data_IF_034231474845
#
_entry.id   IF_034231474845
#
_cell.length_a   1.000
_cell.length_b   1.000
_cell.length_c   1.000
_cell.angle_alpha   90.00
_cell.angle_beta   90.00
_cell.angle_gamma   90.00
#
_symmetry.space_group_name_H-M   'P 1'
#
loop_
_entity.id
_entity.type
_entity.pdbx_description
1 polymer ?
#
# COMPACT_ATOMS: atom_id res chain seq x y z
N UNK A 1 5.29 50.80 -19.07
CA UNK A 1 4.26 49.98 -20.29
C UNK A 1 4.59 48.41 -20.45
N UNK A 2 3.81 47.58 -20.31
CA UNK A 2 4.04 46.15 -20.73
C UNK A 2 2.78 45.58 -19.95
N UNK A 3 1.86 45.53 -20.92
CA UNK A 3 0.21 45.08 -20.02
C UNK A 3 0.83 43.72 -20.36
N UNK A 4 0.15 42.66 -19.47
CA UNK A 4 0.39 41.18 -19.76
C UNK A 4 -1.29 41.12 -19.34
N UNK A 5 -1.92 41.02 -20.67
CA UNK A 5 -3.21 40.46 -20.73
C UNK A 5 -3.43 39.25 -20.76
N UNK A 6 -3.77 38.99 -19.04
CA UNK A 6 -4.35 37.53 -18.68
C UNK A 6 -5.89 37.55 -19.24
N UNK A 7 -6.64 37.39 -20.33
CA UNK A 7 -7.80 37.45 -21.22
C UNK A 7 -8.64 36.13 -20.32
N UNK A 8 -9.44 36.43 -19.80
CA UNK A 8 -10.22 35.77 -19.10
C UNK A 8 -11.17 34.88 -19.53
N UNK A 9 -10.69 33.45 -19.10
CA UNK A 9 -11.83 32.34 -19.58
C UNK A 9 -12.63 32.30 -18.70
N UNK A 10 -13.46 32.28 -18.50
CA UNK A 10 -14.68 31.71 -17.46
C UNK A 10 -14.98 30.37 -17.72
N UNK A 11 -14.23 29.37 -17.02
CA UNK A 11 -13.78 28.44 -17.27
C UNK A 11 -15.01 27.43 -18.08
N UNK A 12 -14.57 26.72 -18.91
CA UNK A 12 -15.54 26.19 -19.65
C UNK A 12 -16.22 24.30 -19.10
N UNK A 13 -15.32 24.16 -17.91
CA UNK A 13 -15.62 23.27 -16.83
C UNK A 13 -17.16 23.27 -15.93
N UNK A 14 -17.38 22.32 -15.79
CA UNK A 14 -18.66 22.07 -14.94
C UNK A 14 -18.65 22.68 -13.16
N UNK A 15 -19.31 23.28 -12.83
CA UNK A 15 -19.37 23.92 -11.82
C UNK A 15 -18.79 23.03 -10.33
N UNK A 16 -18.75 21.83 -10.58
CA UNK A 16 -19.13 21.01 -9.70
C UNK A 16 -17.33 20.60 -9.63
N UNK A 17 -16.45 20.89 -11.04
CA UNK A 17 -15.25 20.64 -11.28
C UNK A 17 -14.62 21.88 -10.69
N UNK A 18 -15.45 22.89 -10.97
CA UNK A 18 -14.68 24.27 -10.77
C UNK A 18 -13.89 24.44 -9.10
N UNK A 19 -15.77 24.00 -8.42
CA UNK A 19 -15.51 23.43 -6.54
C UNK A 19 -14.04 22.77 -6.40
N UNK A 20 -13.87 21.23 -7.07
CA UNK A 20 -12.93 20.82 -6.94
C UNK A 20 -11.52 21.37 -6.64
N UNK A 21 -11.65 22.09 -7.94
CA UNK A 21 -10.17 22.75 -8.11
C UNK A 21 -10.34 24.22 -6.80
N UNK A 22 -11.33 24.76 -6.31
CA UNK A 22 -10.95 25.33 -5.25
C UNK A 22 -10.23 25.01 -4.36
N UNK A 23 -11.25 23.58 -3.57
CA UNK A 23 -10.58 23.13 -2.47
C UNK A 23 -8.87 22.48 -2.44
N UNK A 24 -8.78 22.28 -4.01
CA UNK A 24 -7.35 21.91 -4.61
C UNK A 24 -6.14 23.24 -4.07
N UNK A 25 -7.09 24.49 -4.26
CA UNK A 25 -5.92 25.45 -4.28
C UNK A 25 -6.03 26.05 -3.11
N UNK A 26 -7.07 25.70 -1.84
CA UNK A 26 -7.26 26.11 -0.64
C UNK A 26 -6.10 25.23 -0.06
N UNK A 27 -5.77 24.08 -0.54
CA UNK A 27 -5.04 22.86 0.15
C UNK A 27 -3.40 23.73 -0.12
N UNK A 28 -3.39 24.89 -0.88
CA UNK A 28 -1.66 25.00 -1.24
C UNK A 28 -1.35 24.34 -2.31
N UNK A 29 -1.94 23.42 -3.44
CA UNK A 29 -1.83 22.80 -4.49
C UNK A 29 -1.74 23.19 -5.66
N UNK A 30 -0.58 24.00 -6.23
CA UNK A 30 -0.60 24.94 -7.35
C UNK A 30 -0.24 23.99 -8.92
N UNK A 31 0.00 23.22 -8.76
CA UNK A 31 0.04 22.80 -10.59
C UNK A 31 -0.11 21.02 -10.12
N UNK A 32 -1.27 20.61 -10.72
CA UNK A 32 -2.02 19.05 -10.99
C UNK A 32 -2.17 18.26 -12.17
N UNK A 33 -2.79 17.63 -12.58
CA UNK A 33 -2.90 17.10 -13.80
C UNK A 33 -4.56 17.22 -13.90
N UNK A 34 -5.07 18.41 -14.94
CA UNK A 34 -6.25 18.20 -14.90
C UNK A 34 -7.62 17.19 -14.93
N UNK A 35 -6.41 15.82 -15.18
CA UNK A 35 -7.58 14.78 -14.92
C UNK A 35 -7.83 14.60 -13.33
N UNK A 36 -6.86 14.61 -12.37
CA UNK A 36 -6.94 15.07 -10.93
C UNK A 36 -8.36 15.47 -10.65
N UNK A 37 -9.15 16.13 -11.52
CA UNK A 37 -10.28 16.90 -10.72
C UNK A 37 -11.75 15.82 -10.87
N UNK A 38 -11.46 15.29 -12.21
CA UNK A 38 -12.51 13.80 -12.90
C UNK A 38 -12.21 13.01 -11.88
N UNK A 39 -10.92 12.38 -11.33
CA UNK A 39 -10.64 11.31 -10.58
C UNK A 39 -11.16 11.57 -9.30
N UNK A 40 -11.20 12.91 -8.48
CA UNK A 40 -11.77 13.29 -7.13
C UNK A 40 -13.07 13.53 -7.33
N UNK A 41 -13.65 14.18 -8.18
CA UNK A 41 -15.27 13.99 -8.44
C UNK A 41 -15.67 13.04 -8.61
N UNK A 42 -14.90 11.32 -9.19
CA UNK A 42 -15.81 9.85 -9.51
C UNK A 42 -15.65 9.69 -7.89
N UNK A 43 -14.28 9.34 -7.05
CA UNK A 43 -14.41 9.35 -6.01
C UNK A 43 -15.40 10.26 -4.89
N UNK A 44 -15.73 11.36 -5.28
CA UNK A 44 -16.83 11.44 -4.16
C UNK A 44 -18.25 10.82 -4.31
N UNK A 45 -18.66 10.69 -5.86
CA UNK A 45 -19.34 10.23 -6.20
C UNK A 45 -19.47 8.86 -5.63
N UNK A 46 -18.61 8.04 -5.67
CA UNK A 46 -18.71 6.73 -5.32
C UNK A 46 -18.79 6.85 -3.85
N UNK A 47 -17.88 7.34 -2.85
CA UNK A 47 -18.12 7.38 -1.63
C UNK A 47 -19.47 7.63 -1.06
N UNK A 48 -20.10 8.65 -1.66
CA UNK A 48 -21.40 9.31 -1.07
C UNK A 48 -22.53 8.34 -1.49
N UNK A 49 -21.97 7.91 -3.37
CA UNK A 49 -23.35 6.44 -2.94
C UNK A 49 -23.12 5.37 -2.22
N UNK A 50 -21.88 4.65 -1.98
CA UNK A 50 -22.08 4.09 -0.78
C UNK A 50 -22.45 3.88 0.47
N UNK A 51 -21.68 5.68 0.96
CA UNK A 51 -22.34 6.10 2.22
C UNK A 51 -23.92 5.90 2.11
N UNK A 52 -24.81 6.56 1.13
CA UNK A 52 -25.67 6.72 1.27
C UNK A 52 -26.71 5.50 1.40
N UNK A 53 -25.92 4.09 0.44
CA UNK A 53 -26.36 2.69 0.64
C UNK A 53 -26.70 2.20 1.71
N UNK A 54 -25.14 1.70 2.41
CA UNK A 54 -25.24 1.39 3.59
C UNK A 54 -26.25 2.54 4.64
N UNK A 55 -26.03 3.49 4.83
CA UNK A 55 -27.34 4.28 5.82
C UNK A 55 -28.85 3.78 5.11
N UNK A 56 -29.25 3.75 4.33
CA UNK A 56 -30.44 2.94 4.15
C UNK A 56 -30.84 1.68 4.39
N UNK A 57 -29.40 0.74 4.63
CA UNK A 57 -30.00 -0.94 5.24
C UNK A 57 -29.95 -0.36 6.45
N UNK A 58 -29.41 0.27 7.40
CA UNK A 58 -29.38 0.62 8.77
C UNK A 58 -30.86 1.64 9.11
N UNK A 59 -31.08 2.16 8.25
CA UNK A 59 -32.48 2.98 8.47
C UNK A 59 -34.01 2.12 8.39
N UNK A 60 -33.85 0.81 7.28
CA UNK A 60 -34.40 -0.43 6.87
C UNK A 60 -34.34 -1.21 8.18
N UNK A 61 -33.10 -1.61 8.74
CA UNK A 61 -32.40 -2.26 10.01
C UNK A 61 -33.67 -1.54 11.37
N UNK A 62 -33.32 -0.04 11.25
CA UNK A 62 -34.07 0.53 12.62
C UNK A 62 -35.95 0.29 12.02
N UNK A 63 -36.18 0.03 11.36
CA UNK A 63 -37.52 0.00 10.59
C UNK A 63 -38.10 1.39 10.69
N UNK A 64 -37.12 2.57 10.75
CA UNK A 64 -37.82 4.12 10.61
C UNK A 64 -38.07 4.07 9.15
N UNK A 65 -39.03 5.15 9.02
CA UNK A 65 -40.06 5.69 7.62
C UNK A 65 -38.67 6.96 6.58
N UNK A 66 -38.15 7.21 7.38
CA UNK A 66 -37.26 8.51 7.20
C UNK A 66 -35.44 8.28 7.45
N UNK A 67 -34.37 8.59 6.37
CA UNK A 67 -33.25 8.44 6.41
C UNK A 67 -32.77 9.84 7.41
N UNK A 68 -32.03 9.34 8.85
CA UNK A 68 -31.74 10.38 9.57
C UNK A 68 -30.20 10.53 9.78
N UNK A 69 -29.48 11.46 9.92
CA UNK A 69 -28.54 12.21 10.69
C UNK A 69 -27.63 10.34 11.10
N UNK A 70 -28.10 10.21 12.04
CA UNK A 70 -27.45 9.08 12.78
C UNK A 70 -27.25 7.87 11.98
N UNK A 71 -28.33 7.34 11.20
CA UNK A 71 -28.05 6.32 9.79
C UNK A 71 -26.71 6.63 9.03
N UNK A 72 -26.43 8.02 8.71
CA UNK A 72 -25.39 8.53 8.02
C UNK A 72 -24.30 8.31 8.36
N UNK A 73 -24.48 8.68 10.10
CA UNK A 73 -23.01 8.61 11.01
C UNK A 73 -22.71 7.42 10.98
N UNK A 74 -23.52 6.38 11.27
CA UNK A 74 -23.45 5.07 11.63
C UNK A 74 -22.47 4.41 10.60
N UNK A 75 -22.84 4.95 9.15
CA UNK A 75 -22.38 4.33 7.76
C UNK A 75 -21.26 5.05 7.85
N UNK A 76 -20.65 5.89 7.79
CA UNK A 76 -19.62 6.70 7.91
C UNK A 76 -18.57 5.96 9.22
N UNK A 77 -18.81 6.02 9.89
CA UNK A 77 -17.97 4.97 11.14
C UNK A 77 -17.76 3.60 11.03
N UNK A 78 -18.59 2.93 10.18
CA UNK A 78 -18.58 1.57 9.79
C UNK A 78 -17.15 1.51 8.18
N UNK A 79 -17.27 2.51 7.82
CA UNK A 79 -16.18 2.52 6.68
C UNK A 79 -14.79 3.05 7.07
N UNK A 80 -14.96 3.99 7.85
CA UNK A 80 -13.83 4.17 8.28
C UNK A 80 -12.73 3.50 8.75
N UNK A 81 -13.00 2.58 9.47
CA UNK A 81 -12.01 1.81 9.93
C UNK A 81 -10.68 1.10 8.87
N UNK A 82 -11.67 0.46 7.85
CA UNK A 82 -11.51 -0.13 6.98
C UNK A 82 -10.68 0.68 5.66
N UNK A 83 -11.53 1.62 5.05
CA UNK A 83 -11.18 2.71 4.09
C UNK A 83 -9.87 4.08 4.04
N UNK A 84 -9.83 4.32 5.41
CA UNK A 84 -8.84 5.35 6.03
C UNK A 84 -7.90 4.86 6.78
N UNK A 85 -6.57 5.32 6.79
CA UNK A 85 -5.61 4.92 7.21
C UNK A 85 -5.87 5.89 8.34
N UNK A 86 -6.08 5.40 9.59
CA UNK A 86 -5.98 6.51 10.98
C UNK A 86 -4.48 6.43 11.38
N UNK A 87 -3.91 7.46 12.13
CA UNK A 87 -2.64 7.25 12.32
C UNK A 87 -2.55 6.58 13.54
N UNK A 88 -1.72 5.38 13.68
CA UNK A 88 -1.62 4.43 14.90
C UNK A 88 -1.03 5.67 16.36
N UNK A 89 -1.91 5.17 17.21
CA UNK A 89 -1.78 5.62 18.24
C UNK A 89 -0.27 6.06 18.86
N UNK A 90 0.52 7.09 19.76
CA UNK A 90 1.52 7.30 19.49
C UNK A 90 2.09 6.00 20.78
N UNK A 91 1.25 5.64 21.84
CA UNK A 91 1.34 5.01 22.75
C UNK A 91 1.54 3.58 21.88
N UNK A 92 1.04 3.36 21.28
CA UNK A 92 1.38 2.03 20.48
C UNK A 92 2.56 1.67 19.74
N UNK A 93 2.88 3.04 18.94
CA UNK A 93 4.32 3.09 18.64
C UNK A 93 5.30 3.07 19.46
N UNK A 94 5.50 4.10 20.39
CA UNK A 94 6.77 3.84 21.80
C UNK A 94 6.79 2.28 22.20
N UNK A 95 5.82 1.43 22.39
CA UNK A 95 5.84 -0.04 23.04
C UNK A 95 6.51 -0.83 21.86
N UNK A 96 5.93 -0.45 20.65
CA UNK A 96 6.80 -1.09 19.66
C UNK A 96 8.25 -0.74 19.75
N UNK A 97 8.84 0.31 19.68
CA UNK A 97 10.05 1.01 19.68
C UNK A 97 10.67 0.41 20.86
N UNK A 98 9.88 0.98 22.31
CA UNK A 98 10.49 -0.53 23.53
C UNK A 98 10.42 -1.78 23.25
N UNK A 99 9.95 -1.96 22.53
CA UNK A 99 9.59 -3.59 22.36
C UNK A 99 11.48 -4.34 21.47
N UNK A 100 11.24 -3.11 20.12
CA UNK A 100 12.39 -3.46 19.14
C UNK A 100 13.54 -3.11 20.07
N UNK A 101 13.70 -2.15 20.52
CA UNK A 101 15.06 -1.48 21.04
C UNK A 101 15.54 -1.82 22.28
N UNK A 102 14.70 -3.03 22.36
CA UNK A 102 15.23 -4.09 23.79
C UNK A 102 16.30 -5.06 23.62
N UNK A 103 16.84 -4.91 21.86
CA UNK A 103 17.46 -5.94 21.51
C UNK A 103 19.22 -4.91 21.35
N UNK A 104 20.22 -5.23 21.86
CA UNK A 104 21.57 -4.37 21.59
C UNK A 104 21.87 -4.62 20.22
N UNK A 105 22.70 -3.51 20.15
CA UNK A 105 23.20 -3.49 18.57
C UNK A 105 23.75 -4.88 18.34
N UNK A 106 23.94 -5.29 17.41
CA UNK A 106 25.39 -5.89 16.75
C UNK A 106 26.61 -5.68 16.71
N UNK A 107 27.48 -5.94 16.86
CA UNK A 107 28.70 -5.83 16.94
C UNK A 107 29.74 -5.20 15.37
N UNK A 108 29.40 -4.27 15.21
CA UNK A 108 30.08 -3.60 14.02
C UNK A 108 31.59 -3.88 13.64
N UNK A 109 32.03 -4.36 12.43
CA UNK A 109 33.02 -4.97 11.98
C UNK A 109 32.92 -3.96 10.76
N UNK A 110 34.36 -3.12 10.76
CA UNK A 110 34.35 -2.16 9.56
C UNK A 110 34.12 -3.12 8.06
N UNK A 111 32.97 -2.45 7.04
CA UNK A 111 33.02 -3.20 5.71
C UNK A 111 31.33 -3.45 5.56
N UNK A 112 31.04 -3.74 4.33
CA UNK A 112 29.76 -3.79 4.26
C UNK A 112 29.08 -5.71 4.81
N UNK A 113 28.64 -5.68 5.81
CA UNK A 113 28.23 -7.28 6.08
C UNK A 113 26.69 -7.01 5.12
N UNK A 114 26.82 -8.40 4.03
CA UNK A 114 25.61 -9.32 3.69
C UNK A 114 24.89 -10.07 4.62
N UNK A 115 23.91 -10.27 4.41
CA UNK A 115 23.16 -11.49 5.06
C UNK A 115 23.66 -12.69 4.54
N UNK A 116 23.52 -14.16 5.17
CA UNK A 116 23.81 -15.52 4.91
C UNK A 116 23.27 -15.17 3.12
N UNK A 117 23.91 -16.10 2.41
CA UNK A 117 23.76 -16.00 1.11
C UNK A 117 22.39 -16.80 0.53
N UNK A 118 21.89 -17.53 1.05
CA UNK A 118 20.44 -17.78 1.55
C UNK A 118 19.69 -17.09 1.28
N UNK A 119 19.56 -16.01 1.94
CA UNK A 119 18.84 -14.80 2.65
C UNK A 119 19.04 -13.58 1.40
N UNK A 120 19.96 -13.69 0.71
CA UNK A 120 20.43 -13.20 -0.40
C UNK A 120 19.82 -13.21 -1.88
N UNK A 121 19.37 -12.05 -2.17
CA UNK A 121 18.33 -12.21 -3.61
C UNK A 121 19.52 -12.17 -4.76
N UNK A 122 20.74 -12.44 -4.80
CA UNK A 122 21.49 -12.27 -5.52
C UNK A 122 21.98 -13.31 -6.80
N UNK A 123 21.08 -14.66 -6.09
CA UNK A 123 20.94 -15.79 -7.42
C UNK A 123 19.42 -15.87 -8.19
N UNK A 124 19.35 -16.73 -9.07
CA UNK A 124 18.72 -16.65 -10.05
C UNK A 124 17.69 -17.35 -9.40
N UNK A 125 16.29 -17.18 -8.62
CA UNK A 125 15.13 -17.55 -7.84
C UNK A 125 14.57 -18.40 -9.26
N UNK A 126 14.46 -17.99 -10.50
CA UNK A 126 13.80 -18.84 -10.99
C UNK A 126 14.27 -19.42 -12.65
N UNK A 127 13.76 -20.43 -12.78
CA UNK A 127 14.44 -21.59 -14.33
C UNK A 127 13.36 -21.09 -15.14
N UNK A 128 14.21 -20.79 -16.03
CA UNK A 128 13.43 -19.98 -17.55
C UNK A 128 13.75 -21.33 -18.22
N UNK A 129 12.32 -22.24 -18.51
CA UNK A 129 12.38 -23.22 -19.30
C UNK A 129 12.07 -22.83 -21.02
N UNK A 130 13.09 -22.30 -21.87
CA UNK A 130 13.18 -22.24 -22.88
C UNK A 130 12.86 -23.41 -23.80
N UNK A 131 12.14 -23.56 -24.20
CA UNK A 131 11.38 -24.36 -25.32
C UNK A 131 10.54 -25.50 -24.97
N UNK A 132 9.23 -25.16 -26.00
CA UNK A 132 7.74 -26.16 -25.89
C UNK A 132 8.87 -27.36 -26.06
N UNK A 133 8.62 -28.56 -26.32
CA UNK A 133 8.92 -29.92 -26.75
C UNK A 133 7.44 -29.76 -28.48
N UNK A 134 7.97 -30.79 -29.12
CA UNK A 134 7.35 -30.79 -30.36
C UNK A 134 5.87 -31.18 -30.20
N UNK A 135 5.62 -31.39 -28.75
CA UNK A 135 3.98 -32.03 -28.74
C UNK A 135 3.82 -31.11 -27.23
N UNK A 136 4.31 -29.90 -27.22
CA UNK A 136 2.97 -29.26 -26.41
C UNK A 136 3.14 -29.49 -24.55
N UNK A 137 4.43 -29.91 -23.90
CA UNK A 137 4.44 -30.50 -23.05
C UNK A 137 5.67 -29.55 -22.50
N UNK A 138 5.62 -29.06 -20.61
CA UNK A 138 6.43 -28.57 -20.13
C UNK A 138 7.23 -29.35 -19.25
N UNK A 139 8.40 -29.71 -19.94
CA UNK A 139 9.25 -30.30 -19.56
C UNK A 139 9.61 -29.52 -17.61
N UNK A 140 8.78 -30.15 -17.05
CA UNK A 140 9.71 -29.83 -15.28
C UNK A 140 10.93 -30.24 -15.02
N UNK A 141 11.68 -30.15 -14.66
CA UNK A 141 13.06 -30.68 -14.09
C UNK A 141 12.75 -30.89 -12.97
N UNK A 142 13.15 -31.87 -12.09
CA UNK A 142 13.23 -32.20 -10.73
C UNK A 142 13.83 -31.62 -9.70
N UNK A 143 13.70 -30.63 -9.20
CA UNK A 143 14.99 -29.60 -7.82
C UNK A 143 15.87 -30.65 -7.29
N UNK A 144 17.14 -29.50 -8.06
CA UNK A 144 18.38 -29.78 -7.04
C UNK A 144 18.45 -29.67 -5.83
N UNK A 145 18.75 -31.09 -5.26
CA UNK A 145 18.70 -30.99 -3.88
C UNK A 145 20.11 -30.20 -3.96
N UNK A 146 19.67 -29.28 -2.58
CA UNK A 146 20.77 -28.60 -2.03
C UNK A 146 21.79 -29.73 -1.58
N UNK A 147 23.12 -29.20 -1.99
CA UNK A 147 24.01 -29.86 -1.84
C UNK A 147 24.86 -29.73 -0.15
N UNK A 148 24.32 -30.71 0.89
CA UNK A 148 25.15 -29.77 1.86
C UNK A 148 26.62 -30.19 2.19
N UNK A 149 27.26 -28.94 2.32
CA UNK A 149 28.64 -29.54 2.69
C UNK A 149 28.38 -29.47 4.11
N UNK A 150 29.48 -30.68 4.38
CA UNK A 150 29.46 -31.21 5.72
C UNK A 150 31.13 -31.40 5.25
N UNK A 151 31.82 -30.39 6.03
CA UNK A 151 33.59 -30.52 6.01
C UNK A 151 33.96 -31.30 7.58
N UNK A 152 35.11 -32.46 7.27
CA UNK A 152 35.65 -33.51 7.52
C UNK A 152 36.28 -32.56 8.85
N UNK A 153 36.24 -33.49 10.14
CA UNK A 153 37.28 -32.99 10.96
C UNK A 153 37.35 -34.28 11.67
N UNK A 154 38.24 -34.94 11.49
CA UNK A 154 38.77 -36.73 11.80
C UNK A 154 39.02 -36.08 13.72
N UNK A 155 38.54 -37.52 14.23
CA UNK A 155 39.24 -38.10 15.32
C UNK A 155 39.40 -39.38 15.05
N UNK A 156 40.88 -39.47 15.23
CA UNK A 156 41.51 -40.87 15.22
C UNK A 156 42.33 -40.60 16.51
N UNK A 157 41.67 -41.96 17.68
CA UNK A 157 42.12 -41.73 19.01
C UNK A 157 43.37 -43.11 18.85
N UNK A 158 44.47 -42.30 19.64
CA UNK A 158 45.65 -43.08 20.19
C UNK A 158 46.16 -42.43 20.63
N UNK A 159 46.78 -43.44 22.51
CA UNK A 159 47.02 -43.70 23.10
C UNK A 159 48.22 -43.62 23.11
N UNK A 160 49.70 -43.18 23.59
CA UNK A 160 49.90 -44.08 25.25
C UNK A 160 50.30 -42.27 25.79
#
# INVERSE_FOLDING_TARGET
TMEGEGGGGASTAPARVQMVGEVLASMGVTEYDPKVNHILLEFVHKYVAEIVQDAAAFQEHANKPELDTDDVRLAIQSKVNGMFAQPPPREFMIELGRAKNSVPLPLIRPGVHLPPVEDCNAGTNYVVVAGRDAEGGLLLSPRAKAAGAKEDGGDAMQTD
#
